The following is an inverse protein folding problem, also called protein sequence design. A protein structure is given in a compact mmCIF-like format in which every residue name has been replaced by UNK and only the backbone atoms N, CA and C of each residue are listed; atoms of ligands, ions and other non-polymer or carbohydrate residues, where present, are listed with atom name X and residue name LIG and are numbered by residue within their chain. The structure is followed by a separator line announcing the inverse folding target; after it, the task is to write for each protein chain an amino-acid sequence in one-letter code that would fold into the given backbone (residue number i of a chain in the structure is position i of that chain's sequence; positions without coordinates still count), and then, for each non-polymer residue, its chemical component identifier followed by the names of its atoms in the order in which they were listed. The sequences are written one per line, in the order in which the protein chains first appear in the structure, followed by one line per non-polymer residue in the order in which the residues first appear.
data_IF_117186869055
#
_entry.id   IF_117186869055
#
_cell.length_a   1.000
_cell.length_b   1.000
_cell.length_c   1.000
_cell.angle_alpha   90.00
_cell.angle_beta   90.00
_cell.angle_gamma   90.00
#
_symmetry.space_group_name_H-M   'P 1'
#
loop_
_entity.id
_entity.type
_entity.pdbx_description
1 polymer ?
#
# COMPACT_ATOMS: atom_id res chain seq x y z
N UNK A 1 -14.02 -21.85 -27.92
CA UNK A 1 -13.84 -20.52 -27.36
C UNK A 1 -14.11 -20.44 -25.85
N UNK A 2 -15.06 -21.28 -25.26
CA UNK A 2 -16.35 -20.57 -23.84
C UNK A 2 -14.83 -21.55 -23.03
N UNK A 3 -14.47 -22.73 -23.14
CA UNK A 3 -13.88 -23.16 -22.35
C UNK A 3 -12.34 -21.95 -21.55
N UNK A 4 -11.92 -21.42 -22.54
CA UNK A 4 -10.76 -20.53 -22.52
C UNK A 4 -11.35 -19.17 -21.96
N UNK A 5 -12.79 -18.21 -21.96
CA UNK A 5 -13.38 -17.52 -21.02
C UNK A 5 -13.80 -17.85 -19.82
N UNK A 6 -13.76 -19.08 -19.75
CA UNK A 6 -13.99 -19.59 -18.34
C UNK A 6 -13.11 -19.56 -17.49
N UNK A 7 -11.91 -20.15 -18.13
CA UNK A 7 -10.68 -19.55 -17.17
C UNK A 7 -10.39 -18.68 -16.87
N UNK A 8 -10.14 -17.55 -17.71
CA UNK A 8 -9.74 -15.76 -17.33
C UNK A 8 -10.35 -15.44 -16.87
N UNK A 9 -12.06 -15.85 -16.51
CA UNK A 9 -12.65 -15.38 -15.50
C UNK A 9 -12.62 -16.03 -14.13
N UNK A 10 -12.14 -17.42 -14.12
CA UNK A 10 -12.21 -17.95 -12.43
C UNK A 10 -10.37 -16.77 -12.15
N UNK A 11 -9.62 -16.94 -13.20
CA UNK A 11 -7.85 -16.19 -12.84
C UNK A 11 -8.33 -14.88 -11.95
N UNK A 12 -9.18 -14.07 -12.88
CA UNK A 12 -9.96 -12.53 -12.46
C UNK A 12 -10.43 -12.48 -11.10
N UNK A 13 -11.44 -13.56 -10.60
CA UNK A 13 -11.72 -13.70 -9.29
C UNK A 13 -10.92 -13.73 -8.62
N UNK A 14 -9.91 -14.95 -8.44
CA UNK A 14 -8.93 -15.57 -7.60
C UNK A 14 -7.97 -14.38 -6.93
N UNK A 15 -7.38 -13.47 -8.27
CA UNK A 15 -6.42 -12.51 -7.96
C UNK A 15 -6.94 -11.32 -7.35
N UNK A 16 -8.05 -10.67 -7.79
CA UNK A 16 -9.38 -10.09 -6.58
C UNK A 16 -9.76 -10.32 -5.95
N UNK A 17 -9.78 -11.65 -5.25
CA UNK A 17 -10.08 -11.97 -4.34
C UNK A 17 -8.79 -11.93 -3.05
N UNK A 18 -7.38 -12.56 -3.46
CA UNK A 18 -6.39 -12.80 -2.89
C UNK A 18 -6.09 -11.58 -2.46
N UNK A 19 -6.08 -10.45 -3.18
CA UNK A 19 -5.71 -8.74 -2.91
C UNK A 19 -6.74 -8.03 -1.97
N UNK A 20 -7.47 -8.73 -1.71
CA UNK A 20 -8.68 -8.42 -0.56
C UNK A 20 -8.20 -9.19 0.81
N UNK A 21 -7.88 -10.47 0.51
CA UNK A 21 -7.65 -11.26 2.01
C UNK A 21 -5.76 -10.49 2.11
N UNK A 22 -5.29 -10.19 1.17
CA UNK A 22 -3.76 -9.45 2.15
C UNK A 22 -4.05 -8.11 2.32
N UNK A 23 -5.17 -7.19 1.95
CA UNK A 23 -5.47 -6.48 2.20
C UNK A 23 -5.73 -6.61 4.20
N UNK A 24 -6.79 -7.07 4.01
CA UNK A 24 -7.19 -7.78 4.94
C UNK A 24 -6.01 -8.37 6.28
N UNK A 25 -5.24 -9.12 5.75
CA UNK A 25 -4.36 -9.56 6.45
C UNK A 25 -3.00 -8.62 7.06
N UNK A 26 -2.52 -7.62 6.10
CA UNK A 26 -1.75 -6.25 6.67
C UNK A 26 -2.81 -5.49 7.32
N UNK A 27 -4.10 -4.95 7.42
CA UNK A 27 -4.69 -4.49 8.05
C UNK A 27 -4.93 -5.11 9.27
N UNK A 28 -5.20 -6.57 9.86
CA UNK A 28 -4.96 -7.28 10.75
C UNK A 28 -3.84 -7.51 11.47
N UNK A 29 -2.62 -7.08 10.84
CA UNK A 29 -1.75 -7.03 11.27
C UNK A 29 -1.01 -5.65 12.20
N UNK A 30 -1.51 -4.74 11.64
CA UNK A 30 -1.50 -3.39 12.05
C UNK A 30 -2.57 -3.58 13.27
N UNK A 31 -4.09 -3.75 13.30
CA UNK A 31 -4.88 -3.59 14.13
C UNK A 31 -4.62 -4.60 15.46
N UNK A 32 -3.78 -6.21 15.47
CA UNK A 32 -2.88 -6.78 16.18
C UNK A 32 -2.05 -6.35 17.51
N UNK A 33 -0.95 -5.66 16.97
CA UNK A 33 0.14 -4.54 17.01
C UNK A 33 -0.21 -3.31 17.49
N UNK A 34 -0.81 -2.92 17.47
CA UNK A 34 -1.82 -1.49 17.97
C UNK A 34 -2.77 -1.78 19.11
N UNK A 35 -3.21 -2.43 18.78
CA UNK A 35 -4.19 -3.16 20.48
C UNK A 35 -3.80 -4.25 21.15
N UNK A 36 -3.00 -4.42 20.92
CA UNK A 36 -2.38 -5.99 21.84
C UNK A 36 -0.76 -5.75 22.30
N UNK A 37 0.06 -5.11 21.56
CA UNK A 37 1.84 -4.53 22.01
C UNK A 37 1.79 -3.18 21.88
N UNK A 38 0.89 -2.51 21.47
CA UNK A 38 1.72 -0.70 21.94
C UNK A 38 0.26 -0.58 22.44
N UNK A 39 -0.34 -0.72 22.45
CA UNK A 39 -2.00 0.17 23.30
C UNK A 39 -2.49 1.07 22.62
N UNK A 40 -3.34 1.43 23.06
CA UNK A 40 -4.81 2.38 22.53
C UNK A 40 -4.68 3.76 22.51
N UNK A 41 -3.79 4.14 23.70
CA UNK A 41 -3.68 5.47 24.51
C UNK A 41 -3.37 7.14 23.84
N UNK A 42 -4.13 7.44 23.15
CA UNK A 42 -3.85 8.94 22.48
C UNK A 42 -3.07 8.47 21.95
N UNK A 43 -1.81 9.59 21.62
CA UNK A 43 -1.21 9.37 20.52
C UNK A 43 0.58 8.41 21.15
N UNK A 44 0.47 7.78 22.17
CA UNK A 44 1.47 6.67 22.55
C UNK A 44 1.89 5.85 21.19
N UNK A 45 1.43 5.68 19.98
CA UNK A 45 1.87 4.92 19.07
C UNK A 45 2.83 5.50 18.34
N UNK A 46 3.10 6.92 18.36
CA UNK A 46 4.14 7.75 17.63
C UNK A 46 5.31 7.18 18.13
N UNK A 47 5.08 6.70 19.67
CA UNK A 47 6.71 6.73 20.30
C UNK A 47 7.34 5.10 20.55
N UNK A 48 6.51 4.05 19.71
CA UNK A 48 6.77 3.19 19.82
C UNK A 48 6.91 2.68 18.82
N UNK A 49 8.48 1.59 18.50
CA UNK A 49 8.34 0.82 17.34
C UNK A 49 7.40 0.10 16.84
N UNK A 50 7.23 -0.20 15.57
CA UNK A 50 5.98 -1.39 15.09
C UNK A 50 6.99 -2.76 14.40
N UNK A 51 6.93 -3.48 14.84
CA UNK A 51 7.55 -4.93 14.38
C UNK A 51 6.96 -5.37 12.96
N UNK A 52 5.57 -5.77 13.27
CA UNK A 52 4.65 -5.47 11.69
C UNK A 52 5.05 -5.24 10.92
N UNK A 53 5.76 -3.92 10.95
CA UNK A 53 5.81 -2.68 9.30
C UNK A 53 6.20 -3.34 8.44
N UNK A 54 7.67 -3.94 8.73
CA UNK A 54 8.17 -4.77 7.36
C UNK A 54 7.40 -5.99 7.19
N UNK A 55 6.68 -6.41 7.54
CA UNK A 55 5.72 -7.86 7.17
C UNK A 55 4.54 -7.00 6.43
N UNK A 56 4.25 -5.93 6.83
CA UNK A 56 2.98 -5.28 5.91
C UNK A 56 3.56 -4.54 4.61
N UNK A 57 4.54 -4.37 5.00
CA UNK A 57 5.47 -3.80 3.46
C UNK A 57 5.51 -4.69 2.21
N UNK A 58 5.59 -5.95 3.02
CA UNK A 58 6.45 -7.26 2.30
C UNK A 58 4.58 -7.97 1.73
N UNK A 59 3.76 -7.88 2.63
CA UNK A 59 2.50 -7.57 1.99
C UNK A 59 1.99 -7.16 0.99
N UNK A 60 2.48 -5.74 0.86
CA UNK A 60 1.94 -4.69 -0.01
C UNK A 60 2.59 -4.80 -1.31
N UNK A 61 3.71 -5.12 -1.26
CA UNK A 61 4.89 -5.37 -2.50
C UNK A 61 4.11 -6.64 -3.08
N UNK A 62 4.07 -7.87 -2.30
CA UNK A 62 3.10 -9.28 -2.69
C UNK A 62 2.39 -8.96 -3.27
N UNK A 63 1.29 -7.78 -3.27
CA UNK A 63 -0.30 -7.79 -3.46
C UNK A 63 -0.39 -7.08 -4.87
N UNK A 64 0.63 -6.02 -5.03
CA UNK A 64 1.30 -5.44 -6.41
C UNK A 64 1.62 -6.45 -7.23
N UNK A 65 2.60 -7.43 -6.91
CA UNK A 65 3.11 -8.47 -7.58
C UNK A 65 2.11 -9.51 -8.38
N UNK A 66 1.06 -10.04 -7.31
CA UNK A 66 0.36 -10.95 -7.32
C UNK A 66 -0.36 -11.04 -8.85
N UNK A 67 -1.01 -10.21 -9.06
CA UNK A 67 -1.46 -9.95 -10.77
C UNK A 67 -0.47 -10.58 -11.77
N UNK A 68 0.60 -10.18 -11.84
CA UNK A 68 1.85 -10.29 -12.33
C UNK A 68 2.37 -11.79 -12.46
N UNK A 69 1.98 -12.13 -11.06
CA UNK A 69 2.33 -13.97 -11.13
C UNK A 69 1.40 -14.76 -11.48
N UNK A 70 0.02 -14.82 -11.28
CA UNK A 70 -1.34 -15.50 -12.02
C UNK A 70 -1.14 -15.40 -13.00
N UNK A 71 -1.11 -14.21 -13.85
CA UNK A 71 -1.03 -13.93 -15.26
C UNK A 71 0.47 -14.14 -16.05
N UNK A 72 1.40 -14.70 -15.12
CA UNK A 72 2.74 -14.17 -15.88
C UNK A 72 2.94 -15.10 -16.94
N UNK A 73 3.83 -13.92 -17.98
CA UNK A 73 4.84 -14.82 -18.81
C UNK A 73 6.02 -15.39 -17.84
N UNK A 74 6.78 -16.28 -18.67
CA UNK A 74 7.79 -16.98 -17.92
C UNK A 74 8.93 -16.11 -17.79
N UNK A 75 9.12 -15.01 -16.84
CA UNK A 75 9.81 -14.45 -16.42
C UNK A 75 11.09 -14.72 -15.29
N UNK A 76 12.21 -14.84 -15.59
CA UNK A 76 13.28 -15.51 -14.67
C UNK A 76 12.76 -15.11 -12.98
N UNK A 77 13.13 -16.00 -12.21
CA UNK A 77 12.79 -15.67 -10.95
C UNK A 77 13.42 -14.74 -10.39
N UNK A 78 14.62 -14.09 -10.44
CA UNK A 78 15.59 -13.54 -9.91
C UNK A 78 15.01 -12.12 -10.45
N UNK A 79 14.18 -11.77 -11.38
CA UNK A 79 13.60 -10.42 -11.67
C UNK A 79 12.13 -9.89 -10.58
N UNK A 80 11.91 -11.58 -10.09
CA UNK A 80 10.43 -11.25 -9.17
C UNK A 80 11.28 -10.64 -8.24
N UNK A 81 12.29 -11.50 -7.15
CA UNK A 81 13.17 -10.90 -6.14
C UNK A 81 13.35 -9.71 -6.22
N UNK A 82 14.22 -8.98 -7.21
CA UNK A 82 14.52 -7.74 -7.89
C UNK A 82 13.50 -7.03 -7.44
N UNK A 83 12.14 -7.17 -8.01
CA UNK A 83 10.95 -6.01 -7.91
C UNK A 83 10.50 -6.36 -6.48
N UNK A 84 10.18 -7.42 -6.43
CA UNK A 84 9.84 -7.62 -4.42
C UNK A 84 10.84 -6.95 -3.98
N UNK A 85 12.15 -7.38 -3.58
CA UNK A 85 12.81 -6.33 -2.78
C UNK A 85 12.59 -4.90 -2.94
N UNK A 86 12.63 -3.88 -4.18
CA UNK A 86 12.58 -2.89 -4.53
C UNK A 86 10.99 -2.11 -4.05
N UNK A 87 10.37 -2.66 -3.86
CA UNK A 87 8.40 -2.78 -4.15
C UNK A 87 8.40 -2.61 -2.61
N UNK A 88 9.24 -3.30 -1.74
CA UNK A 88 9.34 -3.64 -0.14
C UNK A 88 10.25 -2.42 0.65
N UNK A 89 11.01 -2.60 -0.14
CA UNK A 89 12.17 -1.29 0.41
C UNK A 89 11.34 0.40 -0.02
N UNK A 90 10.70 -0.01 -0.90
CA UNK A 90 9.78 1.42 -1.06
C UNK A 90 8.62 1.61 -0.25
N UNK A 91 8.06 0.67 0.10
CA UNK A 91 6.99 0.84 1.12
C UNK A 91 7.34 0.95 2.30
N UNK A 92 8.54 0.52 2.85
CA UNK A 92 9.45 0.51 3.97
C UNK A 92 9.83 1.80 4.23
N UNK A 93 10.48 2.73 3.24
CA UNK A 93 10.69 3.97 3.19
C UNK A 93 9.60 5.22 3.02
N UNK A 94 8.37 4.45 2.38
CA UNK A 94 7.01 5.23 2.46
C UNK A 94 6.73 5.79 3.91
N UNK A 95 6.43 4.35 4.48
CA UNK A 95 6.20 4.58 6.09
C UNK A 95 7.31 5.30 6.87
N UNK A 96 7.87 5.01 6.89
CA UNK A 96 9.21 5.69 7.52
C UNK A 96 9.32 7.29 7.45
N UNK A 97 9.14 7.85 6.52
CA UNK A 97 8.31 9.11 6.08
C UNK A 97 7.55 9.96 6.59
N UNK A 98 6.36 8.80 6.15
CA UNK A 98 5.01 9.56 6.64
C UNK A 98 5.24 9.43 7.96
N UNK A 99 5.83 8.16 8.64
CA UNK A 99 5.86 8.05 11.03
C UNK A 99 6.26 9.24 10.73
N UNK A 100 7.84 9.75 10.50
CA UNK A 100 8.71 10.93 11.09
C UNK A 100 7.68 12.53 10.70
N UNK A 101 7.11 12.36 9.60
CA UNK A 101 5.97 13.63 9.44
C UNK A 101 4.36 13.58 10.32
N UNK A 102 4.27 12.45 10.33
CA UNK A 102 3.02 12.49 11.90
C UNK A 102 3.71 12.49 13.07
N UNK A 103 4.94 11.76 13.33
CA UNK A 103 5.52 12.74 14.75
C UNK A 103 6.17 13.84 14.85
N UNK A 104 6.62 14.75 14.09
CA UNK A 104 6.83 15.94 13.80
C UNK A 104 5.19 16.98 13.72
N UNK A 105 4.72 16.21 13.28
CA UNK A 105 3.04 17.56 13.23
C UNK A 105 2.05 17.31 14.08
N UNK A 106 2.25 15.79 15.21
CA UNK A 106 1.14 15.53 15.94
C UNK A 106 1.87 15.16 17.46
N UNK A 107 3.06 14.51 17.85
CA UNK A 107 3.64 14.54 19.16
C UNK A 107 4.70 15.10 19.30
N UNK A 108 4.96 16.00 19.25
CA UNK A 108 5.96 17.43 19.66
C UNK A 108 7.74 17.11 19.42
N UNK A 109 7.49 15.86 18.78
CA UNK A 109 8.88 15.22 18.11
C UNK A 109 9.23 16.51 17.24
N UNK A 110 10.43 17.36 17.65
CA UNK A 110 10.80 17.87 16.75
C UNK A 110 12.41 17.11 15.90
N UNK A 111 11.79 16.64 14.91
CA UNK A 111 12.51 15.82 13.70
C UNK A 111 13.96 16.78 12.71
N UNK A 112 13.18 18.53 12.48
CA UNK A 112 13.73 19.44 11.87
C UNK A 112 12.47 20.48 11.08
N UNK A 113 12.69 21.37 10.27
CA UNK A 113 11.60 21.77 9.23
C UNK A 113 10.26 20.81 8.95
N UNK A 114 9.25 21.64 9.50
CA UNK A 114 8.38 20.79 9.09
C UNK A 114 7.97 20.95 7.50
N UNK A 115 8.62 21.61 6.60
CA UNK A 115 8.69 21.86 4.92
C UNK A 115 9.49 21.22 4.63
N UNK A 116 10.03 21.26 5.37
CA UNK A 116 11.67 19.63 4.49
C UNK A 116 11.24 18.50 4.73
N UNK A 117 10.49 18.32 5.87
CA UNK A 117 9.84 16.66 6.05
C UNK A 117 8.95 16.52 4.96
N UNK A 118 7.96 17.30 4.93
CA UNK A 118 6.48 17.10 4.07
C UNK A 118 7.59 17.23 2.66
N UNK A 119 8.31 17.97 2.63
CA UNK A 119 9.03 18.15 0.97
C UNK A 119 9.67 16.70 0.84
N UNK A 120 10.47 16.09 1.91
CA UNK A 120 10.80 14.90 1.52
C UNK A 120 10.24 13.58 1.45
N UNK A 121 8.87 13.88 1.82
CA UNK A 121 7.68 12.59 2.11
C UNK A 121 7.74 12.44 0.60
N UNK A 122 6.99 14.08 0.27
CA UNK A 122 6.88 14.37 -1.44
C UNK A 122 7.19 13.55 -2.74
N UNK A 123 8.81 14.05 -2.35
CA UNK A 123 9.76 13.90 -3.24
C UNK A 123 10.11 12.64 -3.33
N UNK A 124 9.98 11.68 -2.07
CA UNK A 124 9.84 9.88 -1.66
C UNK A 124 8.96 9.69 -2.36
N UNK A 125 7.85 9.82 -1.91
CA UNK A 125 6.70 9.16 -2.77
C UNK A 125 6.55 9.41 -4.16
N UNK A 126 6.91 10.43 -5.00
CA UNK A 126 7.03 10.71 -6.46
C UNK A 126 8.47 9.80 -6.83
N UNK A 127 9.12 9.59 -6.23
CA UNK A 127 10.42 8.94 -6.54
C UNK A 127 9.64 6.98 -6.32
N UNK A 128 8.99 7.16 -5.68
CA UNK A 128 8.74 5.58 -5.48
C UNK A 128 7.46 5.40 -6.24
N UNK A 129 6.68 6.48 -6.71
CA UNK A 129 6.23 6.06 -7.98
C UNK A 129 6.49 6.12 -9.52
N UNK A 130 7.61 6.61 -9.60
CA UNK A 130 8.81 6.46 -10.92
C UNK A 130 8.94 5.45 -10.99
N UNK A 131 9.50 4.48 -9.61
CA UNK A 131 10.05 3.54 -9.50
C UNK A 131 9.05 2.06 -9.55
N UNK A 132 8.02 2.41 -9.14
CA UNK A 132 6.75 1.57 -9.68
C UNK A 132 6.67 1.06 -11.21
N UNK A 133 6.33 2.53 -11.38
CA UNK A 133 6.49 2.57 -13.25
C UNK A 133 7.55 1.55 -13.81
N UNK A 134 8.78 2.28 -13.35
CA UNK A 134 9.89 1.67 -13.82
C UNK A 134 10.02 -0.26 -13.60
N UNK A 135 9.59 -0.68 -12.56
CA UNK A 135 9.38 -2.25 -12.04
C UNK A 135 8.21 -2.39 -13.26
N UNK A 136 7.25 -1.62 -13.20
CA UNK A 136 6.32 -2.08 -14.17
C UNK A 136 6.61 -2.47 -15.85
N UNK A 137 7.24 -1.59 -16.32
CA UNK A 137 7.94 -1.49 -17.44
C UNK A 137 8.62 -3.11 -17.78
N UNK A 138 9.84 -3.58 -16.57
CA UNK A 138 10.88 -3.84 -16.59
C UNK A 138 10.00 -5.48 -16.88
N UNK A 139 8.74 -5.57 -16.74
CA UNK A 139 8.08 -6.76 -17.04
C UNK A 139 6.83 -6.75 -18.06
N UNK A 140 6.07 -5.40 -18.02
CA UNK A 140 5.41 -5.28 -19.12
C UNK A 140 5.64 -4.79 -20.40
N UNK A 141 6.79 -4.47 -20.42
CA UNK A 141 7.51 -3.46 -21.78
C UNK A 141 6.84 -2.22 -21.70
N UNK A 142 5.64 -2.03 -22.61
CA UNK A 142 5.26 -0.53 -22.77
C UNK A 142 4.20 -0.25 -21.19
N UNK A 143 4.32 -0.10 -20.64
CA UNK A 143 3.56 0.18 -19.55
C UNK A 143 2.69 1.64 -20.18
N UNK A 144 1.55 1.52 -20.46
CA UNK A 144 0.71 3.09 -20.80
C UNK A 144 1.03 4.37 -20.06
N UNK A 145 1.51 5.30 -20.84
CA UNK A 145 1.71 6.87 -20.13
C UNK A 145 0.98 7.03 -19.52
N UNK A 146 -0.47 6.47 -18.76
CA UNK A 146 -1.35 6.53 -17.80
C UNK A 146 -0.75 6.17 -16.37
N UNK A 147 -0.07 5.29 -16.74
CA UNK A 147 0.00 4.07 -15.25
C UNK A 147 0.52 5.27 -14.10
N UNK A 148 2.04 5.93 -14.20
CA UNK A 148 1.89 7.29 -12.88
C UNK A 148 1.15 7.91 -12.54
N UNK A 149 0.35 8.63 -13.57
CA UNK A 149 -1.15 9.13 -13.32
C UNK A 149 -2.05 8.47 -12.36
N UNK A 150 -2.42 6.84 -12.66
CA UNK A 150 -3.15 6.18 -12.00
C UNK A 150 -2.68 5.99 -10.59
N UNK A 151 -1.09 5.19 -10.14
CA UNK A 151 -0.73 5.38 -8.96
C UNK A 151 -1.27 6.63 -8.15
N UNK A 152 -0.86 7.60 -8.87
CA UNK A 152 -0.66 9.16 -7.84
C UNK A 152 -2.05 9.08 -7.51
N UNK A 153 -3.49 9.29 -8.48
CA UNK A 153 -4.56 9.23 -8.14
C UNK A 153 -4.94 8.29 -7.09
N UNK A 154 -4.31 7.12 -6.97
CA UNK A 154 -4.57 5.99 -6.00
C UNK A 154 -4.12 6.18 -4.68
N UNK A 155 -2.74 6.97 -4.60
CA UNK A 155 -2.20 7.08 -3.75
C UNK A 155 -3.08 8.30 -2.69
N UNK A 156 -4.02 9.48 -3.86
CA UNK A 156 -4.03 10.13 -2.84
C UNK A 156 -5.72 9.86 -2.65
N UNK A 157 -6.31 8.80 -3.33
CA UNK A 157 -7.50 8.62 -3.39
C UNK A 157 -7.57 7.19 -1.70
N UNK A 158 -6.28 6.65 -1.05
CA UNK A 158 -6.41 6.38 0.34
C UNK A 158 -6.52 7.16 1.10
N UNK A 159 -6.48 9.06 1.26
CA UNK A 159 -6.78 9.29 2.36
C UNK A 159 -8.48 10.01 2.17
N UNK A 160 -9.25 10.28 1.14
CA UNK A 160 -10.53 10.17 1.36
C UNK A 160 -11.38 8.92 1.73
N UNK A 161 -10.67 7.85 1.21
CA UNK A 161 -11.40 6.62 1.34
C UNK A 161 -11.34 5.98 2.69
N UNK A 162 -10.00 6.57 3.62
CA UNK A 162 -9.72 6.54 5.06
C UNK A 162 -11.00 7.23 5.96
N UNK A 163 -11.18 8.35 5.15
CA UNK A 163 -12.30 9.12 5.95
C UNK A 163 -13.47 8.64 5.87
N UNK A 164 -13.98 8.14 4.77
CA UNK A 164 -15.04 7.52 4.46
C UNK A 164 -15.45 6.70 5.26
N UNK A 165 -14.15 5.83 5.22
CA UNK A 165 -14.62 4.00 6.00
C UNK A 165 -14.82 4.61 7.92
N UNK A 166 -13.61 5.28 8.27
CA UNK A 166 -13.72 5.93 10.16
C UNK A 166 -15.04 6.45 10.05
N UNK A 167 -16.40 6.88 8.93
CA UNK A 167 -17.42 7.56 9.37
C UNK A 167 -18.06 6.83 9.60
N UNK A 168 -18.12 5.31 8.77
CA UNK A 168 -18.72 4.15 8.77
C UNK A 168 -18.64 3.05 10.59
N UNK A 169 -16.74 2.98 10.61
CA UNK A 169 -16.43 1.80 11.34
C UNK A 169 -15.53 2.85 11.77
N UNK A 170 -15.98 3.76 13.23
CA UNK A 170 -15.10 4.59 14.17
C UNK A 170 -14.40 3.73 14.78
N UNK A 171 -13.35 4.64 15.35
CA UNK A 171 -12.09 4.43 15.70
C UNK A 171 -12.49 4.15 17.36
N UNK A 172 -11.97 2.94 18.35
CA UNK A 172 -12.23 2.48 19.84
C UNK A 172 -12.60 3.75 20.48
N UNK A 173 -13.42 4.45 21.03
CA UNK A 173 -13.47 5.69 21.76
C UNK A 173 -14.38 6.65 20.57
N UNK A 174 -14.84 6.27 19.88
CA UNK A 174 -15.60 7.16 19.06
C UNK A 174 -15.10 8.09 17.93
N UNK A 175 -13.70 8.28 17.96
CA UNK A 175 -12.88 9.06 17.09
C UNK A 175 -13.42 8.82 15.49
N UNK A 176 -13.19 10.34 14.72
CA UNK A 176 -13.83 10.28 13.12
C UNK A 176 -12.60 10.90 12.28
N UNK A 177 -11.70 11.14 13.30
CA UNK A 177 -10.21 12.33 12.23
C UNK A 177 -9.32 11.28 11.44
N UNK A 178 -8.85 12.29 10.89
CA UNK A 178 -8.19 11.25 10.17
C UNK A 178 -6.80 10.65 10.90
N UNK A 179 -6.60 11.17 11.89
CA UNK A 179 -5.73 10.45 12.56
C UNK A 179 -6.21 8.92 13.55
N UNK A 180 -7.83 9.24 13.67
CA UNK A 180 -8.54 7.76 13.99
C UNK A 180 -7.80 6.75 12.55
N UNK A 181 -8.59 7.14 11.50
CA UNK A 181 -8.60 6.41 11.03
C UNK A 181 -7.05 6.06 10.27
N UNK A 182 -5.75 6.72 10.52
CA UNK A 182 -4.83 5.83 9.93
C UNK A 182 -4.40 5.09 11.71
N UNK A 183 -4.54 5.27 12.72
CA UNK A 183 -4.71 4.41 13.49
C UNK A 183 -5.45 3.23 13.98
N UNK A 184 -6.35 3.13 13.04
CA UNK A 184 -7.75 2.04 12.78
C UNK A 184 -6.76 1.50 11.30
N UNK A 185 -5.60 2.11 10.79
CA UNK A 185 -5.07 1.42 9.75
C UNK A 185 -5.75 1.50 8.15
N UNK A 186 -6.42 1.74 8.04
CA UNK A 186 -7.13 2.33 6.69
C UNK A 186 -6.55 2.71 5.86
N UNK A 187 -5.85 3.49 5.98
CA UNK A 187 -4.69 3.80 4.69
C UNK A 187 -3.93 2.43 4.09
N UNK A 188 -3.49 1.66 5.14
CA UNK A 188 -2.98 0.04 4.46
C UNK A 188 -3.38 -0.79 4.20
N UNK A 189 -4.99 -0.63 5.08
CA UNK A 189 -5.68 -1.59 3.71
C UNK A 189 -6.03 -1.28 2.36
N UNK A 190 -6.48 0.15 2.38
CA UNK A 190 -6.51 0.80 0.90
C UNK A 190 -5.66 0.69 0.12
N UNK A 191 -4.31 1.12 0.97
CA UNK A 191 -3.19 1.60 -0.33
C UNK A 191 -3.08 -0.31 -1.05
N UNK A 192 -2.93 -1.64 -0.15
CA UNK A 192 -2.98 -2.93 -0.19
C UNK A 192 -3.83 -3.04 -1.73
N UNK A 193 -5.50 -2.79 -1.23
CA UNK A 193 -6.19 -3.33 -1.73
C UNK A 193 -6.31 -2.74 -3.24
N UNK A 194 -5.92 -1.36 -3.50
CA UNK A 194 -5.88 -0.38 -4.72
C UNK A 194 -5.13 -0.53 -5.20
N UNK A 195 -3.45 -1.23 -4.94
CA UNK A 195 -2.69 -1.49 -5.81
C UNK A 195 -2.43 -2.89 -6.40
N UNK A 196 -3.48 -4.04 -5.63
CA UNK A 196 -3.82 -5.12 -6.17
C UNK A 196 -4.82 -5.05 -7.68
N UNK A 197 -5.80 -3.89 -7.15
CA UNK A 197 -6.71 -3.77 -8.21
C UNK A 197 -6.17 -3.06 -9.43
N UNK A 198 -5.05 -2.28 -9.29
CA UNK A 198 -4.35 -1.22 -10.60
C UNK A 198 -3.34 -2.23 -11.23
N UNK A 199 -2.76 -3.46 -10.49
CA UNK A 199 -1.84 -4.14 -11.28
C UNK A 199 -2.66 -5.07 -12.05
N UNK A 200 -3.79 -5.73 -11.78
CA UNK A 200 -4.77 -6.29 -12.05
C UNK A 200 -5.47 -5.52 -13.32
N UNK A 201 -6.01 -4.48 -13.42
CA UNK A 201 -6.46 -3.38 -14.47
C UNK A 201 -5.59 -2.99 -15.24
N UNK A 202 -4.36 -3.13 -15.00
CA UNK A 202 -3.22 -2.86 -16.15
C UNK A 202 -2.57 -4.15 -16.61
N UNK A 203 -2.60 -5.23 -16.10
CA UNK A 203 -2.61 -6.66 -16.97
C UNK A 203 -3.71 -6.55 -18.18
N UNK A 204 -4.88 -6.51 -17.67
CA UNK A 204 -6.11 -6.72 -18.65
C UNK A 204 -5.91 -5.72 -20.02
N UNK A 205 -5.23 -4.71 -19.57
CA UNK A 205 -5.06 -3.85 -20.76
C UNK A 205 -3.74 -4.40 -22.03
N UNK A 206 -3.16 -5.14 -21.23
CA UNK A 206 -2.12 -5.62 -21.99
C UNK A 206 -2.00 -6.86 -22.92
N UNK A 207 -3.14 -7.79 -22.33
CA UNK A 207 -3.36 -8.75 -23.34
C UNK A 207 -4.45 -8.32 -24.15
#
# INVERSE_FOLDING_TARGET
MSAWRHLQKSKDQLAIFLSYLLACLAWSLWQFELNFLVGWKGMHWLHVPFYTTPIICGIIAATYMLPLFIWGKKVPTYKYWAIFLVLWGSSWGSYSLAYLAFANLYSKIHFGDTGFMVGSALFLLVFLESFVFWAARAFVGRSPSFHILSLAFMFIMCVPLSLITIDFFPAFGGGQNFIDAVKMGYPIFWVCLQLGLLSYAIHRRMV
#
